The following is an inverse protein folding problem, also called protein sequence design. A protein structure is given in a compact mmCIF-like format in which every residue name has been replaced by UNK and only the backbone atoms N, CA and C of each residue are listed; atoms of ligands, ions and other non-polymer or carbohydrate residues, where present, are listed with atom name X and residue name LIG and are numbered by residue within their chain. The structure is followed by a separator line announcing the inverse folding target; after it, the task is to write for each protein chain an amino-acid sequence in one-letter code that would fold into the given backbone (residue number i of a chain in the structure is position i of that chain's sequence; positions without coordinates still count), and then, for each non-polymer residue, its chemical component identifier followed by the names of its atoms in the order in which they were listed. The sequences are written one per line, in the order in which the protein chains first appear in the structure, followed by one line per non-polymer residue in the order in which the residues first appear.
data_IF_637010003454
#
_entry.id   IF_637010003454
#
_cell.length_a   1.000
_cell.length_b   1.000
_cell.length_c   1.000
_cell.angle_alpha   90.00
_cell.angle_beta   90.00
_cell.angle_gamma   90.00
#
_symmetry.space_group_name_H-M   'P 1'
#
loop_
_entity.id
_entity.type
_entity.pdbx_description
1 polymer ?
#
# COMPACT_ATOMS: atom_id res chain seq x y z
N UNK A 1 -13.19 11.52 -57.47
CA UNK A 1 -12.23 10.71 -56.48
C UNK A 1 -12.53 10.43 -55.08
N UNK A 2 -12.58 8.48 -54.90
CA UNK A 2 -12.70 8.31 -54.11
C UNK A 2 -11.37 8.64 -52.92
N UNK A 3 -11.33 9.19 -51.94
CA UNK A 3 -10.26 9.13 -51.06
C UNK A 3 -10.46 8.09 -49.92
N UNK A 4 -9.85 6.77 -50.19
CA UNK A 4 -9.85 5.44 -49.41
C UNK A 4 -9.00 5.06 -48.20
N UNK A 5 -9.48 6.11 -47.54
CA UNK A 5 -8.58 5.91 -45.90
C UNK A 5 -8.64 4.69 -45.29
N UNK A 6 -7.07 3.99 -45.60
CA UNK A 6 -7.11 2.45 -45.32
C UNK A 6 -7.26 2.54 -43.64
N UNK A 7 -8.29 1.68 -43.43
CA UNK A 7 -8.41 1.64 -42.38
C UNK A 7 -7.87 0.83 -41.28
N UNK A 8 -6.81 0.55 -42.16
CA UNK A 8 -5.12 0.27 -40.86
C UNK A 8 -4.34 0.77 -40.08
N UNK A 9 -5.16 2.28 -40.56
CA UNK A 9 -4.39 3.26 -39.71
C UNK A 9 -4.58 3.93 -38.29
N UNK A 10 -5.89 3.44 -37.89
CA UNK A 10 -6.58 4.10 -36.47
C UNK A 10 -6.58 2.92 -35.56
N UNK A 11 -5.43 1.85 -35.95
CA UNK A 11 -5.42 0.54 -34.65
C UNK A 11 -4.13 0.84 -34.04
N UNK A 12 -3.62 1.56 -34.10
CA UNK A 12 -2.25 1.98 -33.38
C UNK A 12 -1.62 2.78 -31.98
N UNK A 13 -2.90 3.30 -31.97
CA UNK A 13 -3.43 4.47 -30.47
C UNK A 13 -3.50 3.81 -29.32
N UNK A 14 -4.00 2.43 -28.84
CA UNK A 14 -4.14 2.06 -27.40
C UNK A 14 -3.41 1.02 -26.68
N UNK A 15 -2.36 1.40 -26.92
CA UNK A 15 -0.74 0.61 -26.03
C UNK A 15 -0.37 1.52 -25.39
N UNK A 16 -1.00 2.59 -24.57
CA UNK A 16 -0.29 3.39 -23.18
C UNK A 16 -1.12 2.67 -22.57
N UNK A 17 -0.36 1.12 -21.67
CA UNK A 17 -0.32 0.72 -20.20
C UNK A 17 0.08 2.10 -19.50
N UNK A 18 -0.20 2.16 -18.56
CA UNK A 18 -0.34 3.37 -17.53
C UNK A 18 0.57 2.22 -16.33
N UNK A 19 1.53 2.12 -16.42
CA UNK A 19 2.66 1.26 -15.27
C UNK A 19 2.19 1.94 -14.47
N UNK A 20 2.11 1.15 -13.40
CA UNK A 20 2.17 1.92 -11.51
C UNK A 20 3.44 2.25 -11.63
N UNK A 21 3.76 3.62 -11.13
CA UNK A 21 5.30 4.14 -10.56
C UNK A 21 4.92 3.75 -8.83
N UNK A 22 5.98 3.36 -8.59
CA UNK A 22 6.72 3.21 -7.02
C UNK A 22 6.80 4.37 -6.90
N UNK A 23 6.29 5.04 -5.45
CA UNK A 23 6.95 6.17 -4.84
C UNK A 23 7.85 6.17 -4.70
N UNK A 24 8.65 7.32 -5.14
CA UNK A 24 10.14 7.50 -4.60
C UNK A 24 10.64 7.82 -2.99
N UNK A 25 10.60 7.27 -2.18
CA UNK A 25 11.09 7.37 -0.83
C UNK A 25 12.28 7.11 -0.96
N UNK A 26 13.36 8.37 -0.23
CA UNK A 26 14.68 7.68 -0.06
C UNK A 26 14.60 6.62 1.15
N UNK A 27 15.64 5.67 1.49
CA UNK A 27 16.11 4.47 1.89
C UNK A 27 14.73 3.47 2.40
N UNK A 28 13.81 3.48 1.39
CA UNK A 28 12.71 2.52 1.44
C UNK A 28 13.10 1.37 0.45
N UNK A 29 13.12 0.06 1.48
CA UNK A 29 12.89 -1.15 0.78
C UNK A 29 11.67 -2.01 0.57
N UNK A 30 11.06 -1.67 -0.42
CA UNK A 30 9.96 -2.15 -0.95
C UNK A 30 10.05 -3.77 -0.88
N UNK A 31 11.19 -4.30 -1.32
CA UNK A 31 11.19 -5.56 -1.62
C UNK A 31 11.09 -6.39 0.13
N UNK A 32 11.83 -6.04 1.09
CA UNK A 32 11.96 -6.25 2.36
C UNK A 32 10.35 -6.37 3.22
N UNK A 33 9.93 -4.83 2.70
CA UNK A 33 8.47 -4.73 3.07
C UNK A 33 7.62 -5.96 3.20
N UNK A 34 7.43 -6.05 1.46
CA UNK A 34 6.82 -6.90 0.70
C UNK A 34 7.05 -8.68 1.54
N UNK A 35 8.25 -8.67 1.53
CA UNK A 35 8.75 -10.22 2.38
C UNK A 35 8.79 -10.56 3.79
N UNK A 36 8.41 -9.17 4.79
CA UNK A 36 8.25 -9.18 5.96
C UNK A 36 6.88 -9.14 6.39
N UNK A 37 6.10 -10.16 5.79
CA UNK A 37 4.72 -10.66 5.75
C UNK A 37 4.49 -10.39 7.53
N UNK A 38 3.57 -9.94 8.18
CA UNK A 38 3.02 -9.70 9.52
C UNK A 38 3.69 -8.71 10.37
N UNK A 39 5.22 -8.63 9.55
CA UNK A 39 6.09 -7.85 10.83
C UNK A 39 6.98 -8.96 11.23
N UNK A 40 7.77 -10.20 10.97
CA UNK A 40 8.04 -11.27 11.65
C UNK A 40 9.92 -10.96 11.80
N UNK A 41 10.06 -10.39 10.53
CA UNK A 41 11.44 -10.20 10.47
C UNK A 41 11.59 -8.89 11.04
N UNK A 42 10.79 -8.26 11.30
CA UNK A 42 11.59 -6.44 12.03
C UNK A 42 11.88 -6.07 10.98
N UNK A 43 11.52 -5.78 9.58
CA UNK A 43 12.18 -4.89 8.74
C UNK A 43 10.52 -3.83 8.61
N UNK A 44 9.48 -4.25 8.53
CA UNK A 44 8.35 -3.44 8.24
C UNK A 44 8.28 -2.45 9.28
N UNK A 45 9.54 -2.79 10.82
CA UNK A 45 9.40 -1.38 11.96
C UNK A 45 10.22 -0.35 12.17
N UNK A 46 10.98 -1.07 10.69
CA UNK A 46 12.32 0.61 10.13
C UNK A 46 11.25 1.32 9.12
N UNK A 47 10.66 0.32 8.36
CA UNK A 47 10.46 0.95 7.07
C UNK A 47 8.70 1.97 7.38
N UNK A 48 8.06 1.05 8.24
CA UNK A 48 7.12 2.44 8.45
C UNK A 48 7.37 3.27 8.51
N UNK A 49 8.50 4.02 9.35
CA UNK A 49 8.53 5.45 9.70
C UNK A 49 8.85 6.22 8.38
N UNK A 50 9.59 5.84 7.42
CA UNK A 50 9.57 6.24 5.99
C UNK A 50 8.43 6.72 5.44
N UNK A 51 7.30 5.25 5.32
CA UNK A 51 6.14 5.53 4.84
C UNK A 51 5.18 6.44 6.02
N UNK A 52 5.10 6.77 7.36
CA UNK A 52 4.28 7.70 7.93
C UNK A 52 4.92 9.01 7.34
N UNK A 53 6.25 9.27 7.52
CA UNK A 53 6.97 10.75 7.10
C UNK A 53 6.28 10.93 5.95
N UNK A 54 6.52 10.12 4.48
CA UNK A 54 6.67 10.00 3.35
C UNK A 54 4.73 10.12 2.58
N UNK A 55 3.57 9.60 3.84
CA UNK A 55 2.53 9.47 3.43
C UNK A 55 1.52 9.92 2.35
N UNK A 56 2.17 10.97 1.50
CA UNK A 56 1.06 11.90 0.84
C UNK A 56 1.62 11.20 -0.22
N UNK A 57 2.85 10.86 -0.21
CA UNK A 57 3.25 9.86 -1.50
C UNK A 57 2.66 8.86 -1.94
N UNK A 58 1.89 8.61 -0.91
CA UNK A 58 1.20 6.99 -0.80
C UNK A 58 -0.68 7.00 -1.21
N UNK A 59 -0.98 8.40 -1.20
CA UNK A 59 -2.08 8.65 -1.25
C UNK A 59 -2.81 9.12 -2.72
N UNK A 60 -3.78 8.80 -3.13
CA UNK A 60 -4.56 8.71 -4.42
C UNK A 60 -4.10 7.23 -5.52
N UNK A 61 -3.34 6.08 -5.01
CA UNK A 61 -3.34 5.06 -5.69
C UNK A 61 -5.17 4.29 -5.28
N UNK A 62 -5.29 3.30 -6.04
CA UNK A 62 -6.33 2.75 -5.99
C UNK A 62 -5.70 0.88 -5.29
N UNK A 63 -6.25 0.40 -5.50
CA UNK A 63 -6.34 -0.80 -4.41
C UNK A 63 -5.38 -1.91 -4.62
N UNK A 64 -5.28 -2.01 -6.24
CA UNK A 64 -4.40 -2.82 -6.70
C UNK A 64 -3.00 -2.28 -6.83
N UNK A 65 -2.81 -0.77 -7.17
CA UNK A 65 -1.94 0.18 -7.11
C UNK A 65 -1.07 0.09 -6.25
N UNK A 66 -2.07 0.05 -5.07
CA UNK A 66 -1.66 -0.40 -3.53
C UNK A 66 -0.42 -1.64 -3.38
N UNK A 67 -1.54 -2.85 -4.02
CA UNK A 67 -0.57 -4.24 -3.69
C UNK A 67 0.19 -4.23 -4.51
N UNK A 68 0.42 -3.60 -5.85
CA UNK A 68 1.72 -3.39 -6.62
C UNK A 68 3.07 -2.88 -5.77
N UNK A 69 2.46 -2.28 -4.90
CA UNK A 69 3.48 -1.06 -4.05
C UNK A 69 4.02 -1.77 -2.85
N UNK A 70 3.45 -2.25 -1.79
CA UNK A 70 2.83 -2.42 -0.93
C UNK A 70 2.82 -4.07 0.00
N UNK A 71 2.49 -5.08 -1.65
CA UNK A 71 1.65 -5.95 -1.44
C UNK A 71 0.76 -6.44 -0.91
N UNK A 72 0.11 -7.87 -1.05
CA UNK A 72 -1.21 -8.29 -0.32
C UNK A 72 -1.34 -7.64 0.93
N UNK A 73 -2.19 -6.19 1.49
CA UNK A 73 -2.50 -6.54 3.01
C UNK A 73 -2.88 -7.68 3.61
N UNK A 74 -2.58 -7.86 5.07
CA UNK A 74 -2.55 -9.19 5.82
C UNK A 74 -4.46 -9.59 5.71
N UNK A 75 -5.20 -8.11 5.75
CA UNK A 75 -6.68 -7.82 6.34
C UNK A 75 -7.39 -7.07 5.63
N UNK A 76 -8.05 -7.30 4.60
CA UNK A 76 -8.39 -6.49 4.05
C UNK A 76 -10.59 -6.36 5.03
N UNK A 77 -10.74 -4.79 5.49
CA UNK A 77 -12.26 -4.94 5.83
C UNK A 77 -13.06 -3.57 5.32
N UNK A 78 -14.21 -4.21 4.77
CA UNK A 78 -15.37 -2.97 4.37
C UNK A 78 -16.07 -2.21 5.65
N UNK A 79 -15.46 -0.75 5.75
CA UNK A 79 -16.05 -0.10 6.98
C UNK A 79 -17.44 0.27 5.99
N UNK A 80 -17.85 0.99 7.24
CA UNK A 80 -19.88 2.12 6.75
C UNK A 80 -18.86 3.10 5.42
N UNK A 81 -20.24 3.17 4.94
CA UNK A 81 -20.52 3.81 3.63
C UNK A 81 -19.89 3.24 2.57
N UNK A 82 -19.18 1.67 2.92
CA UNK A 82 -18.34 1.20 1.20
C UNK A 82 -16.65 1.47 1.40
N UNK A 83 -16.53 1.95 2.34
CA UNK A 83 -14.79 2.46 2.48
C UNK A 83 -13.88 0.95 2.41
N UNK A 84 -13.17 0.87 2.27
CA UNK A 84 -12.03 -0.17 1.69
C UNK A 84 -11.12 0.05 2.86
N UNK A 85 -10.66 -0.83 3.72
CA UNK A 85 -9.29 -0.66 4.78
C UNK A 85 -8.33 -1.52 4.61
N UNK A 86 -7.33 -1.89 4.27
CA UNK A 86 -6.62 -1.94 4.39
C UNK A 86 -5.58 -2.42 5.61
N UNK A 87 -5.13 -3.71 6.20
CA UNK A 87 -4.39 -3.47 7.20
C UNK A 87 -3.01 -4.16 6.82
N UNK A 88 -1.74 -3.71 7.27
CA UNK A 88 -0.92 -4.30 6.83
C UNK A 88 -0.09 -4.57 8.59
N UNK A 89 0.24 -5.56 8.90
CA UNK A 89 0.74 -5.81 10.35
C UNK A 89 2.49 -5.47 10.26
N UNK A 90 3.04 -4.84 11.29
CA UNK A 90 4.27 -4.39 11.78
C UNK A 90 5.13 -5.07 12.68
N UNK A 91 4.10 -5.33 13.74
CA UNK A 91 4.85 -6.01 15.19
C UNK A 91 3.70 -6.51 15.97
N UNK A 92 3.76 -7.90 16.86
CA UNK A 92 3.41 -8.57 18.03
C UNK A 92 2.16 -9.28 17.18
N UNK A 93 1.98 -9.65 15.93
CA UNK A 93 0.53 -10.62 15.06
C UNK A 93 1.00 -11.87 15.69
N UNK A 94 -0.15 -12.64 16.17
CA UNK A 94 0.36 -14.27 16.46
C UNK A 94 0.99 -14.77 15.53
N UNK A 95 0.74 -14.38 14.24
CA UNK A 95 1.27 -15.50 13.08
C UNK A 95 2.83 -15.36 13.32
N UNK A 96 3.87 -14.90 14.33
CA UNK A 96 4.69 -14.75 14.10
C UNK A 96 5.21 -15.69 15.56
N UNK A 97 5.71 -16.87 15.56
CA UNK A 97 6.24 -18.09 16.25
C UNK A 97 7.55 -17.61 16.84
N UNK A 98 7.44 -17.92 18.03
CA UNK A 98 8.31 -17.40 19.50
C UNK A 98 8.44 -15.57 19.38
N UNK A 99 8.12 -15.35 18.90
CA UNK A 99 7.82 -13.59 19.58
C UNK A 99 6.25 -12.93 20.21
N UNK A 100 6.93 -11.61 21.04
CA UNK A 100 5.40 -10.91 21.78
C UNK A 100 4.48 -11.11 21.00
N UNK A 101 3.08 -11.16 21.12
CA UNK A 101 1.67 -11.23 20.36
C UNK A 101 1.20 -10.56 21.69
N UNK A 102 -0.14 -9.65 21.05
CA UNK A 102 -0.55 -8.39 21.46
C UNK A 102 -2.07 -8.87 20.78
N UNK A 103 -3.00 -8.20 21.46
CA UNK A 103 -4.15 -8.74 21.07
C UNK A 103 -4.40 -7.82 20.01
N UNK A 104 -5.84 -7.58 18.98
CA UNK A 104 -5.72 -7.19 17.47
C UNK A 104 -5.74 -5.49 17.90
N UNK A 105 -6.12 -5.15 18.43
CA UNK A 105 -5.95 -3.37 18.37
C UNK A 105 -5.23 -3.15 19.57
N UNK A 106 -4.28 -3.78 19.86
CA UNK A 106 -2.79 -3.20 20.42
C UNK A 106 -1.94 -3.67 19.93
N UNK A 107 -1.98 -4.34 18.30
CA UNK A 107 -0.82 -4.63 17.25
C UNK A 107 -0.68 -3.32 17.04
N UNK A 108 0.77 -3.45 16.47
CA UNK A 108 1.54 -2.49 15.68
C UNK A 108 0.87 -2.53 14.31
N UNK A 109 0.12 -1.68 13.07
CA UNK A 109 -0.29 -1.98 12.21
C UNK A 109 -0.63 -0.72 11.19
N UNK A 110 -0.28 -0.50 9.74
CA UNK A 110 -0.22 0.30 9.02
C UNK A 110 -1.70 0.12 8.93
N UNK A 111 -2.81 1.21 8.91
CA UNK A 111 -4.49 1.52 8.06
C UNK A 111 -4.13 2.12 7.29
N UNK A 112 -4.70 1.33 6.15
CA UNK A 112 -4.49 2.34 4.72
C UNK A 112 -6.12 2.49 3.96
N UNK A 113 -7.24 3.62 4.55
CA UNK A 113 -7.72 4.14 3.79
C UNK A 113 -8.43 4.12 2.47
N UNK A 114 -9.37 4.04 1.58
CA UNK A 114 -10.33 4.38 0.08
C UNK A 114 -11.32 4.62 0.32
N UNK A 115 -11.33 6.05 -0.22
CA UNK A 115 -12.26 6.57 -0.68
C UNK A 115 -13.07 5.94 -1.64
N UNK A 116 -14.44 6.28 -1.82
CA UNK A 116 -15.44 5.68 -2.60
C UNK A 116 -15.62 5.49 -3.87
N UNK A 117 -13.98 6.36 -4.89
CA UNK A 117 -13.75 5.79 -6.39
C UNK A 117 -12.59 5.39 -6.31
N UNK A 118 -12.17 4.58 -4.82
CA UNK A 118 -11.49 3.34 -5.01
C UNK A 118 -9.57 4.18 -5.14
N UNK A 119 -9.18 5.04 -4.52
CA UNK A 119 -8.32 5.64 -4.10
C UNK A 119 -8.00 5.76 -2.26
N UNK A 120 -6.38 5.51 -2.07
CA UNK A 120 -6.44 5.40 -0.53
C UNK A 120 -6.29 7.00 -0.41
N UNK A 121 -6.63 7.41 0.64
CA UNK A 121 -7.24 8.68 1.08
C UNK A 121 -6.77 9.15 2.32
N UNK A 122 -6.15 8.11 3.09
CA UNK A 122 -5.42 8.26 4.40
C UNK A 122 -4.51 7.19 4.76
N UNK A 123 -3.34 7.26 5.31
CA UNK A 123 -2.79 6.38 6.18
C UNK A 123 -2.75 6.32 7.42
N UNK A 124 -2.48 5.85 8.33
CA UNK A 124 -2.39 5.78 9.69
C UNK A 124 -1.54 4.75 10.46
N UNK A 125 -0.73 4.96 11.08
CA UNK A 125 -0.19 3.91 11.96
C UNK A 125 -0.41 3.78 13.61
N UNK A 126 -1.36 2.45 13.99
CA UNK A 126 -1.59 2.19 14.99
C UNK A 126 -0.56 1.93 16.14
N UNK A 127 -0.90 2.37 17.46
CA UNK A 127 0.08 1.71 18.37
C UNK A 127 1.74 1.90 17.85
N UNK A 128 2.33 3.10 17.28
CA UNK A 128 3.39 3.49 16.94
C UNK A 128 4.03 4.81 17.21
N UNK A 129 4.97 5.37 17.83
CA UNK A 129 5.57 6.43 17.70
C UNK A 129 6.47 6.88 16.71
N UNK A 130 6.40 7.57 15.86
CA UNK A 130 7.61 7.61 14.34
C UNK A 130 8.47 8.69 15.06
N UNK A 131 9.75 8.17 14.99
CA UNK A 131 10.94 8.53 15.32
C UNK A 131 11.39 10.02 14.95
N UNK A 132 11.12 9.57 13.34
CA UNK A 132 11.47 10.52 12.48
C UNK A 132 10.53 12.01 12.83
N UNK A 133 9.16 11.76 13.13
CA UNK A 133 8.48 12.90 13.18
C UNK A 133 8.45 14.10 14.78
N UNK A 134 9.92 14.16 14.66
CA UNK A 134 10.36 15.14 16.00
C UNK A 134 8.98 16.71 15.74
#
# INVERSE_FOLDING_TARGET
MKIIIPISLISAIFMFSCSTTLPEVEGMDYQAWVLDKYGCAGERIELVSLIDVNKEKFLRYNQNEIIDILGRPENQTLFTRSQTIFYYYIRHNPECTGQETMQEDDQVKLEIRFDALNRSKSLYVHNYVNPLKK
#
